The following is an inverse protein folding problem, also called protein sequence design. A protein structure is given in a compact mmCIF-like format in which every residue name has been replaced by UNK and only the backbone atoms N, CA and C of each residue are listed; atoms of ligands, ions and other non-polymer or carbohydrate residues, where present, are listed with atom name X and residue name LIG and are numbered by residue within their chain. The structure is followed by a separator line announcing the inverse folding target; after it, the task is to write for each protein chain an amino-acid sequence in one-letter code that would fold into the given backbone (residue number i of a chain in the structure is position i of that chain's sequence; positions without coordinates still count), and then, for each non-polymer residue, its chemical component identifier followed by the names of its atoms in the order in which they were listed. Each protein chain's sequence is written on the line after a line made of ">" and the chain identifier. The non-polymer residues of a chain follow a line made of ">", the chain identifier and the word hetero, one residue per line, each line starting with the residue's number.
data_IF_981593483431
#
_entry.id   IF_981593483431
#
_cell.length_a   1.000
_cell.length_b   1.000
_cell.length_c   1.000
_cell.angle_alpha   90.00
_cell.angle_beta   90.00
_cell.angle_gamma   90.00
#
_symmetry.space_group_name_H-M   'P 1'
#
loop_
_entity.id
_entity.type
_entity.pdbx_description
1 polymer ?
#
# COMPACT_ATOMS: atom_id res chain seq x y z
N UNK A 1 5.42 -7.37 9.39
CA UNK A 1 4.82 -7.26 8.43
C UNK A 1 4.85 -6.58 7.07
N UNK A 2 5.40 -6.02 6.26
CA UNK A 2 5.80 -5.06 5.16
C UNK A 2 4.42 -4.89 4.71
N UNK A 3 4.19 -3.66 4.57
CA UNK A 3 3.44 -2.96 3.44
C UNK A 3 3.52 -2.45 2.81
N UNK A 4 4.00 -3.00 1.22
CA UNK A 4 4.28 -2.68 -0.02
C UNK A 4 3.14 -0.73 -0.51
N UNK A 5 3.96 0.04 -1.07
CA UNK A 5 3.54 1.02 -1.71
C UNK A 5 3.76 1.01 -2.96
N UNK A 6 2.83 0.79 -3.90
CA UNK A 6 2.85 0.83 -5.59
C UNK A 6 2.61 1.86 -6.22
N UNK A 7 2.84 2.28 -7.36
CA UNK A 7 2.54 3.45 -8.09
C UNK A 7 1.62 2.65 -9.46
N UNK A 8 0.29 3.08 -9.75
CA UNK A 8 -0.07 2.83 -10.90
C UNK A 8 0.29 3.54 -12.17
N UNK A 9 0.95 2.89 -13.12
CA UNK A 9 1.60 4.05 -14.19
C UNK A 9 0.07 4.79 -14.98
N UNK A 10 -0.99 4.06 -15.09
CA UNK A 10 -2.07 4.19 -15.82
C UNK A 10 -2.29 5.68 -15.20
N UNK A 11 -2.96 5.65 -14.36
CA UNK A 11 -3.60 6.90 -13.37
C UNK A 11 -2.27 7.81 -12.03
N UNK A 12 -1.48 7.21 -11.91
CA UNK A 12 -0.64 7.60 -11.08
C UNK A 12 -0.65 7.65 -9.46
N UNK A 13 -1.94 6.75 -8.98
CA UNK A 13 -2.41 6.50 -7.43
C UNK A 13 -1.37 5.43 -7.22
N UNK A 14 -1.41 5.91 -6.17
CA UNK A 14 -0.65 4.72 -4.93
C UNK A 14 -1.66 3.33 -4.54
N UNK A 15 -1.68 2.48 -4.30
CA UNK A 15 -2.36 1.28 -3.57
C UNK A 15 -1.04 0.66 -2.69
N UNK A 16 -1.57 0.41 -1.55
CA UNK A 16 -1.51 -0.23 -0.23
C UNK A 16 -1.36 -1.62 -0.41
N UNK A 17 -0.44 -2.85 -0.39
CA UNK A 17 -0.76 -4.11 -0.18
C UNK A 17 0.04 -4.93 0.68
N UNK A 18 -0.16 -6.10 1.42
CA UNK A 18 0.49 -6.51 2.31
C UNK A 18 0.74 -8.10 1.50
N UNK A 19 1.96 -8.67 1.72
CA UNK A 19 2.68 -9.57 2.07
C UNK A 19 2.83 -10.32 3.05
N UNK A 20 2.13 -11.28 3.43
CA UNK A 20 2.17 -12.06 4.75
C UNK A 20 3.82 -12.72 4.94
N UNK A 21 4.51 -12.65 6.41
CA UNK A 21 5.58 -13.31 6.21
C UNK A 21 5.80 -14.89 5.77
N UNK A 22 6.85 -14.83 4.91
CA UNK A 22 7.28 -16.21 4.56
C UNK A 22 6.07 -16.54 2.96
N UNK A 23 5.18 -15.48 2.91
CA UNK A 23 4.54 -15.99 1.52
C UNK A 23 5.39 -15.18 0.13
N UNK A 24 5.02 -15.75 -0.37
CA UNK A 24 6.01 -15.23 -2.03
C UNK A 24 5.25 -13.97 -2.62
N UNK A 25 6.15 -12.80 -3.15
CA UNK A 25 5.07 -11.95 -3.57
C UNK A 25 5.17 -12.30 -4.75
N UNK A 26 3.34 -11.93 -5.15
CA UNK A 26 2.87 -11.99 -6.36
C UNK A 26 3.58 -11.56 -7.37
N UNK A 27 3.25 -12.40 -8.97
CA UNK A 27 3.25 -11.66 -9.98
C UNK A 27 2.99 -10.22 -10.57
N UNK A 28 2.18 -10.24 -10.18
CA UNK A 28 1.31 -9.01 -10.66
C UNK A 28 0.13 -8.46 -9.62
N UNK A 29 0.09 -7.23 -9.54
CA UNK A 29 -0.81 -6.76 -9.16
C UNK A 29 -2.20 -5.93 -9.91
N UNK A 30 -3.29 -5.67 -9.01
CA UNK A 30 -4.67 -4.76 -10.07
C UNK A 30 -4.72 -3.71 -9.11
N UNK A 31 -4.88 -2.74 -10.16
CA UNK A 31 -4.83 -1.44 -9.71
C UNK A 31 -6.53 -1.03 -9.83
N UNK A 32 -7.07 -0.66 -8.57
CA UNK A 32 -9.00 -0.64 -8.07
C UNK A 32 -9.60 0.33 -8.92
N UNK A 33 -8.77 1.33 -9.40
CA UNK A 33 -9.37 2.47 -10.08
C UNK A 33 -8.95 2.70 -11.62
N UNK A 34 -8.24 1.53 -12.01
CA UNK A 34 -8.10 2.10 -13.64
C UNK A 34 -8.30 0.70 -14.00
N UNK A 35 -8.86 -0.56 -13.15
CA UNK A 35 -9.41 -2.27 -13.52
C UNK A 35 -8.19 -2.80 -14.07
N UNK A 36 -7.06 -2.40 -14.26
CA UNK A 36 -5.56 -2.71 -14.98
C UNK A 36 -4.86 -3.63 -14.23
N UNK A 37 -4.10 -4.75 -14.93
CA UNK A 37 -3.14 -5.36 -14.26
C UNK A 37 -2.06 -4.99 -14.47
N UNK A 38 -1.14 -5.11 -13.77
CA UNK A 38 0.32 -4.96 -13.94
C UNK A 38 1.19 -5.53 -12.95
N UNK A 39 2.51 -5.57 -13.86
CA UNK A 39 3.92 -6.67 -12.97
C UNK A 39 3.93 -6.17 -11.75
N UNK A 40 4.22 -7.00 -10.69
CA UNK A 40 4.50 -6.46 -9.25
C UNK A 40 6.28 -6.52 -9.51
N UNK A 41 6.45 -5.15 -9.34
CA UNK A 41 7.89 -4.30 -9.14
C UNK A 41 8.13 -3.99 -8.16
N UNK A 42 9.43 -4.02 -8.04
CA UNK A 42 10.05 -2.87 -7.05
C UNK A 42 9.54 -1.92 -6.19
N UNK A 43 8.44 -2.02 -4.77
CA UNK A 43 7.38 -1.20 -4.33
C UNK A 43 8.08 -0.04 -4.14
N UNK A 44 7.46 1.02 -4.21
CA UNK A 44 8.03 2.03 -4.08
C UNK A 44 8.91 2.64 -2.80
N UNK A 45 7.85 2.22 -1.54
CA UNK A 45 8.52 2.33 -0.01
C UNK A 45 7.49 1.32 0.74
N UNK A 46 8.45 0.32 1.66
CA UNK A 46 7.95 -0.57 2.69
C UNK A 46 7.58 0.27 3.93
N UNK A 47 6.37 0.37 4.22
CA UNK A 47 5.89 0.47 5.69
C UNK A 47 5.72 -0.65 6.27
N UNK A 48 5.92 -0.12 8.04
CA UNK A 48 5.59 -1.24 9.02
C UNK A 48 4.21 -1.26 8.97
N UNK A 49 3.12 -1.89 9.26
CA UNK A 49 2.14 -2.36 9.37
C UNK A 49 1.71 -1.50 10.39
N UNK A 50 0.70 -0.66 10.56
CA UNK A 50 0.32 0.24 11.66
C UNK A 50 0.02 -0.36 13.25
N UNK A 51 -0.56 -1.74 12.97
CA UNK A 51 -0.71 -2.75 13.83
C UNK A 51 0.68 -3.30 14.72
N UNK A 52 1.86 -2.91 14.01
CA UNK A 52 3.18 -3.72 14.79
C UNK A 52 3.64 -2.03 15.44
N UNK A 53 3.56 -1.07 14.88
CA UNK A 53 3.48 0.68 15.69
C UNK A 53 2.36 0.75 16.71
N UNK A 54 2.81 0.46 17.94
CA UNK A 54 2.47 0.91 19.20
C UNK A 54 1.11 2.04 19.06
N UNK A 55 -0.14 1.44 18.71
CA UNK A 55 -1.40 2.25 18.66
C UNK A 55 -1.86 2.39 19.98
N UNK A 56 -1.60 3.56 21.01
CA UNK A 56 -2.97 3.33 21.98
C UNK A 56 -3.62 3.83 21.89
N UNK A 57 -4.80 3.64 20.95
CA UNK A 57 -6.07 3.69 20.78
C UNK A 57 -6.29 2.89 19.78
N UNK A 58 -6.39 1.77 19.69
CA UNK A 58 -7.42 0.38 19.26
C UNK A 58 -7.19 -0.04 17.79
N UNK A 59 -7.88 -0.48 17.20
CA UNK A 59 -7.55 -1.69 15.70
C UNK A 59 -8.29 -0.78 14.66
N UNK A 60 -7.22 -0.55 13.51
CA UNK A 60 -7.65 0.22 12.63
C UNK A 60 -8.67 -0.51 12.07
N UNK A 61 -8.99 -1.78 11.54
CA UNK A 61 -10.39 -2.19 11.00
C UNK A 61 -11.55 -1.57 11.54
N UNK A 62 -11.65 -1.31 12.70
CA UNK A 62 -13.28 -0.74 13.26
C UNK A 62 -13.03 0.54 13.89
N UNK A 63 -11.91 1.25 13.64
CA UNK A 63 -12.24 2.94 13.77
C UNK A 63 -11.44 3.22 15.57
N UNK A 64 -10.73 4.73 15.83
CA UNK A 64 -11.41 5.56 15.07
C UNK A 64 -10.27 7.14 14.44
N UNK A 65 -10.60 7.17 13.29
CA UNK A 65 -10.38 8.28 12.46
C UNK A 65 -8.75 9.42 12.28
N UNK A 66 -8.22 8.98 11.12
CA UNK A 66 -7.77 10.23 10.84
C UNK A 66 -7.45 10.28 9.18
N UNK A 67 -7.54 10.51 7.74
CA UNK A 67 -6.93 9.77 6.63
C UNK A 67 -5.38 10.71 6.19
N UNK A 68 -4.58 9.80 6.36
CA UNK A 68 -3.78 10.08 5.77
C UNK A 68 -3.78 10.34 4.02
N UNK A 69 -4.10 11.56 3.84
CA UNK A 69 -3.62 11.69 2.15
C UNK A 69 -2.18 11.74 1.75
N UNK A 70 -1.99 10.93 0.56
CA UNK A 70 -0.79 11.22 -0.18
C UNK A 70 -0.77 11.17 -1.11
N UNK A 71 -0.52 12.15 -1.80
CA UNK A 71 -0.69 12.92 -3.39
C UNK A 71 1.16 12.54 -3.48
N UNK A 72 0.77 11.50 -4.91
CA UNK A 72 2.10 10.92 -5.46
C UNK A 72 2.76 12.71 -6.04
N UNK A 73 3.84 13.40 -5.35
CA UNK A 73 4.43 14.13 -5.98
C UNK A 73 5.30 14.00 -7.38
N UNK A 74 4.60 14.90 -8.39
CA UNK A 74 5.38 15.11 -10.14
C UNK A 74 6.80 15.27 -9.13
N UNK A 75 7.57 14.96 -9.73
CA UNK A 75 8.85 15.05 -10.14
C UNK A 75 8.89 15.24 -11.60
N UNK A 76 8.96 16.21 -12.19
CA UNK A 76 9.79 17.32 -12.64
C UNK A 76 10.30 16.75 -13.83
#
# INVERSE_FOLDING_TARGET
>A
MPVYVMCCPTCGRAARTLVLEGCKTPGEWFCSHCATAHPWGAPKEIESHPWESAQSAGCLCCGPGQGARFTCASAG
#
